data_IF_476848614840
#
_entry.id   IF_476848614840
#
_cell.length_a   1.000
_cell.length_b   1.000
_cell.length_c   1.000
_cell.angle_alpha   90.00
_cell.angle_beta   90.00
_cell.angle_gamma   90.00
#
_symmetry.space_group_name_H-M   'P 1'
#
loop_
_entity.id
_entity.type
_entity.pdbx_description
1 polymer ?
#
# COMPACT_ATOMS: atom_id res chain seq x y z
N UNK A 1 -8.27 23.85 -6.46
CA UNK A 1 -8.32 22.92 -5.47
C UNK A 1 -9.73 23.07 -4.40
N UNK A 2 -9.89 24.62 -4.04
CA UNK A 2 -10.91 24.61 -3.39
C UNK A 2 -12.79 23.69 -3.65
N UNK A 3 -12.61 24.64 -5.03
CA UNK A 3 -14.33 23.69 -5.77
C UNK A 3 -13.73 22.43 -5.55
N UNK A 4 -13.09 21.33 -5.50
CA UNK A 4 -12.54 20.29 -5.39
C UNK A 4 -12.76 19.86 -3.64
N UNK A 5 -12.50 20.63 -3.07
CA UNK A 5 -12.44 20.02 -1.24
C UNK A 5 -13.87 19.81 -1.08
N UNK A 6 -14.73 21.26 -1.36
CA UNK A 6 -15.90 21.55 -1.31
C UNK A 6 -16.87 20.81 -1.37
N UNK A 7 -16.60 20.26 -3.10
CA UNK A 7 -17.51 19.37 -3.65
C UNK A 7 -17.48 17.59 -2.91
N UNK A 8 -16.25 17.68 -2.41
CA UNK A 8 -15.76 16.28 -1.83
C UNK A 8 -16.27 16.35 -0.58
N UNK A 9 -16.38 17.07 0.48
CA UNK A 9 -16.51 17.20 1.90
C UNK A 9 -17.70 17.19 1.78
N UNK A 10 -18.56 17.84 1.50
CA UNK A 10 -20.04 18.25 1.38
C UNK A 10 -21.43 17.76 0.75
N UNK A 11 -20.42 17.06 0.02
CA UNK A 11 -21.59 16.55 -1.61
C UNK A 11 -21.02 14.92 -2.24
N UNK A 12 -20.13 14.38 -1.40
CA UNK A 12 -19.84 13.37 -1.95
C UNK A 12 -20.18 12.33 -2.70
N UNK A 13 -21.48 12.13 -2.02
CA UNK A 13 -21.84 11.03 -2.69
C UNK A 13 -22.76 11.30 -3.91
N UNK A 14 -23.19 12.48 -4.33
CA UNK A 14 -23.73 13.31 -4.90
C UNK A 14 -22.70 13.33 -6.52
N UNK A 15 -21.22 13.72 -5.92
CA UNK A 15 -19.69 13.74 -6.78
C UNK A 15 -19.55 12.28 -7.38
N UNK A 16 -19.56 11.00 -6.59
CA UNK A 16 -19.74 9.76 -6.84
C UNK A 16 -20.42 9.00 -7.84
N UNK A 17 -21.46 9.77 -8.50
CA UNK A 17 -22.39 9.70 -9.55
C UNK A 17 -22.16 9.80 -10.68
N UNK A 18 -20.92 10.79 -10.88
CA UNK A 18 -20.56 11.60 -12.40
C UNK A 18 -18.50 11.34 -11.89
N UNK A 19 -17.98 11.31 -10.90
CA UNK A 19 -16.99 10.99 -11.13
C UNK A 19 -16.25 9.82 -9.80
N UNK A 20 -15.38 8.89 -10.51
CA UNK A 20 -15.03 7.81 -10.14
C UNK A 20 -13.51 7.74 -9.07
N UNK A 21 -14.13 7.32 -7.89
CA UNK A 21 -12.64 7.31 -7.10
C UNK A 21 -11.33 7.05 -8.08
N UNK A 22 -11.19 6.24 -8.68
CA UNK A 22 -10.06 5.78 -9.32
C UNK A 22 -9.51 7.32 -10.26
N UNK A 23 -9.96 8.58 -10.75
CA UNK A 23 -9.78 9.40 -11.31
C UNK A 23 -9.82 10.47 -9.86
N UNK A 24 -10.38 10.14 -8.72
CA UNK A 24 -10.16 10.94 -7.95
C UNK A 24 -8.51 10.79 -6.91
N UNK A 25 -8.44 9.38 -7.25
CA UNK A 25 -6.55 9.49 -7.00
C UNK A 25 -5.76 9.93 -7.50
N UNK A 26 -5.94 9.57 -9.02
CA UNK A 26 -5.42 9.90 -10.02
C UNK A 26 -5.32 11.65 -10.07
N UNK A 27 -6.10 12.13 -9.89
CA UNK A 27 -6.72 13.41 -9.56
C UNK A 27 -5.29 14.32 -8.25
N UNK A 28 -5.66 13.55 -7.06
CA UNK A 28 -5.04 14.14 -5.70
C UNK A 28 -3.23 13.80 -5.94
N UNK A 29 -3.01 12.77 -6.57
CA UNK A 29 -1.64 11.81 -6.80
C UNK A 29 -1.44 13.29 -7.42
N UNK A 30 -1.73 13.78 -9.02
CA UNK A 30 -1.19 14.76 -9.63
C UNK A 30 -0.83 16.07 -9.33
N UNK A 31 -1.96 16.65 -8.46
CA UNK A 31 -2.01 17.81 -7.35
C UNK A 31 -1.12 17.83 -6.20
N UNK A 32 -0.91 16.70 -5.35
CA UNK A 32 0.56 16.44 -4.82
C UNK A 32 1.42 16.67 -5.09
N UNK A 33 1.42 16.26 -6.53
CA UNK A 33 2.45 16.04 -7.59
C UNK A 33 3.40 17.15 -8.10
N UNK A 34 2.22 18.22 -8.36
CA UNK A 34 2.53 19.37 -8.63
C UNK A 34 3.67 20.00 -9.12
N UNK A 35 4.45 20.55 -10.26
CA UNK A 35 6.09 21.60 -9.97
C UNK A 35 5.70 22.55 -8.78
N UNK A 36 4.13 23.21 -9.33
CA UNK A 36 4.23 24.39 -8.73
C UNK A 36 3.96 23.84 -6.49
N UNK A 37 5.20 24.74 -5.99
CA UNK A 37 5.00 24.48 -4.11
C UNK A 37 3.66 25.30 -3.58
N UNK A 38 3.47 25.89 -4.04
CA UNK A 38 1.64 26.58 -3.98
C UNK A 38 0.63 26.02 -4.05
N UNK A 39 0.72 25.26 -5.09
CA UNK A 39 -0.24 23.98 -5.81
C UNK A 39 -0.10 22.92 -4.58
N UNK A 40 1.10 22.70 -4.45
CA UNK A 40 1.27 20.92 -3.77
C UNK A 40 0.83 21.47 -2.10
N UNK A 41 1.17 22.60 -1.92
CA UNK A 41 0.54 22.82 -0.44
C UNK A 41 -0.76 23.10 0.09
N UNK A 42 -1.64 23.83 -0.94
CA UNK A 42 -3.14 23.61 -1.16
C UNK A 42 -4.07 22.57 -1.50
N UNK A 43 -2.84 21.39 -1.93
CA UNK A 43 -3.58 20.55 -2.40
C UNK A 43 -3.70 19.36 -1.09
N UNK A 44 -2.24 19.48 -0.31
CA UNK A 44 -2.29 18.53 0.71
C UNK A 44 -3.00 18.66 2.07
N UNK A 45 -3.51 20.40 2.16
CA UNK A 45 -4.31 20.84 2.92
C UNK A 45 -5.69 20.23 2.76
N UNK A 46 -5.78 20.13 1.23
CA UNK A 46 -7.59 19.99 0.83
C UNK A 46 -7.77 18.54 0.71
N UNK A 47 -6.58 17.65 0.97
CA UNK A 47 -6.90 16.20 0.74
C UNK A 47 -6.78 15.42 1.91
N UNK A 48 -6.13 16.64 3.29
CA UNK A 48 -6.14 16.23 4.52
C UNK A 48 -7.70 16.20 4.93
N UNK A 49 -8.25 17.19 4.60
CA UNK A 49 -9.97 17.40 4.81
C UNK A 49 -10.95 16.72 4.08
N UNK A 50 -10.33 16.25 3.17
CA UNK A 50 -11.32 15.90 2.07
C UNK A 50 -10.80 13.77 2.73
N UNK A 51 -9.86 13.53 3.14
CA UNK A 51 -9.67 11.90 3.88
C UNK A 51 -10.67 12.21 5.32
N UNK A 52 -10.20 13.36 5.82
CA UNK A 52 -11.01 13.23 6.94
C UNK A 52 -12.56 13.46 7.17
N UNK A 53 -13.16 13.34 6.13
CA UNK A 53 -14.41 13.64 6.11
C UNK A 53 -15.09 12.25 6.00
N UNK A 54 -14.44 11.22 5.32
CA UNK A 54 -14.82 9.98 5.01
C UNK A 54 -13.71 9.12 4.96
N UNK A 55 -14.00 8.17 6.83
CA UNK A 55 -12.99 6.97 6.37
C UNK A 55 -13.19 5.53 5.26
N UNK A 56 -14.63 5.69 4.91
CA UNK A 56 -14.90 4.74 3.84
C UNK A 56 -13.73 5.25 2.25
N UNK A 57 -13.81 6.82 1.81
CA UNK A 57 -13.19 6.88 1.27
C UNK A 57 -11.55 6.75 1.31
N UNK A 58 -11.05 7.06 2.52
CA UNK A 58 -9.68 7.11 2.89
C UNK A 58 -9.34 5.42 2.39
N UNK A 59 -10.34 4.50 2.73
CA UNK A 59 -10.16 3.12 2.88
C UNK A 59 -9.79 2.73 1.26
N UNK A 60 -11.05 2.94 0.46
CA UNK A 60 -11.23 3.16 -0.83
C UNK A 60 -10.18 3.49 -1.95
N UNK A 61 -9.50 4.59 -1.27
CA UNK A 61 -8.18 5.21 -2.17
C UNK A 61 -6.99 4.34 -1.61
N UNK A 62 -6.61 3.78 -0.36
CA UNK A 62 -5.60 3.05 -0.19
C UNK A 62 -5.49 1.49 -1.12
N UNK A 63 -6.79 1.08 -1.15
CA UNK A 63 -7.02 0.06 -1.90
C UNK A 63 -6.76 0.25 -3.16
N UNK A 64 -7.36 1.43 -4.16
CA UNK A 64 -7.08 1.83 -5.30
C UNK A 64 -5.61 1.89 -5.32
N UNK A 65 -4.71 2.60 -4.41
CA UNK A 65 -3.14 3.14 -4.50
C UNK A 65 -2.56 1.74 -4.55
N UNK A 66 -2.61 0.81 -3.60
CA UNK A 66 -2.44 -0.45 -4.01
C UNK A 66 -1.99 -0.90 -5.15
N UNK A 67 -3.10 -0.97 -6.13
CA UNK A 67 -3.26 -1.52 -7.65
C UNK A 67 -2.95 -0.17 -8.33
N UNK A 68 -2.60 1.29 -8.27
CA UNK A 68 -1.94 1.81 -8.68
C UNK A 68 -0.40 1.82 -8.58
N UNK A 69 0.27 1.50 -7.45
CA UNK A 69 1.72 1.45 -7.32
C UNK A 69 2.23 0.20 -8.14
N UNK A 70 1.14 -1.22 -8.22
CA UNK A 70 1.44 -2.14 -9.42
C UNK A 70 1.84 -1.27 -10.87
N UNK A 71 0.36 -0.82 -11.19
CA UNK A 71 0.65 -0.01 -12.44
C UNK A 71 1.71 0.96 -12.87
N UNK A 72 2.34 1.61 -11.66
CA UNK A 72 3.38 2.31 -11.93
C UNK A 72 4.50 1.74 -12.36
N UNK A 73 4.71 0.40 -11.18
CA UNK A 73 6.02 -0.12 -10.83
C UNK A 73 6.12 -1.03 -12.57
N UNK A 74 4.93 -1.23 -13.55
CA UNK A 74 4.80 -1.87 -14.46
C UNK A 74 5.02 -0.88 -15.60
N UNK A 75 4.87 0.38 -15.34
CA UNK A 75 5.25 1.72 -16.49
C UNK A 75 7.12 2.19 -16.14
N UNK A 76 7.29 1.78 -15.06
CA UNK A 76 8.49 2.40 -15.09
C UNK A 76 9.68 1.10 -15.11
N UNK A 77 8.90 -0.10 -15.18
CA UNK A 77 9.91 -1.55 -15.61
C UNK A 77 9.98 -0.75 -17.51
N UNK A 78 9.13 -1.03 -17.67
CA UNK A 78 8.89 -0.55 -19.51
C UNK A 78 9.76 0.43 -19.88
N UNK A 79 9.43 1.53 -19.09
CA UNK A 79 10.67 2.87 -19.76
C UNK A 79 12.16 2.00 -19.72
N UNK A 80 12.51 1.50 -18.76
CA UNK A 80 13.82 0.81 -18.38
C UNK A 80 14.15 -0.04 -19.51
N UNK A 81 12.93 -0.81 -19.74
CA UNK A 81 13.52 -1.68 -21.37
C UNK A 81 13.73 -0.79 -22.62
N UNK A 82 12.64 0.14 -22.35
CA UNK A 82 12.78 0.81 -24.00
C UNK A 82 13.96 2.14 -24.08
N UNK A 83 14.85 2.20 -22.63
CA UNK A 83 15.98 3.25 -23.00
C UNK A 83 16.89 2.64 -23.61
N UNK A 84 16.96 0.94 -23.45
CA UNK A 84 17.59 0.02 -24.02
C UNK A 84 18.16 0.30 -25.44
N UNK A 85 16.59 0.60 -26.43
CA UNK A 85 15.98 0.78 -27.66
C UNK A 85 15.82 2.42 -28.53
N UNK A 86 16.20 2.93 -28.50
CA UNK A 86 16.56 4.28 -29.08
C UNK A 86 15.58 5.53 -28.40
N UNK A 87 15.73 6.60 -28.19
CA UNK A 87 15.06 7.88 -28.33
C UNK A 87 13.55 7.75 -29.05
N UNK A 88 12.21 8.04 -28.78
CA UNK A 88 11.03 8.21 -29.54
C UNK A 88 10.51 9.23 -28.92
N UNK A 89 10.30 10.82 -29.22
CA UNK A 89 9.55 11.32 -28.73
C UNK A 89 8.00 11.19 -28.45
N UNK A 90 7.38 10.84 -27.03
CA UNK A 90 6.02 10.19 -27.03
C UNK A 90 6.12 11.15 -25.46
N UNK A 91 4.69 11.75 -25.92
CA UNK A 91 4.69 12.64 -24.17
C UNK A 91 4.51 11.07 -23.52
N UNK A 92 5.35 11.28 -22.64
CA UNK A 92 5.87 10.20 -21.89
C UNK A 92 5.04 10.22 -20.62
N UNK A 93 3.45 9.29 -20.20
CA UNK A 93 2.77 9.00 -18.88
C UNK A 93 3.34 9.74 -18.15
N UNK A 94 3.06 11.04 -17.17
CA UNK A 94 3.62 11.04 -15.88
C UNK A 94 3.81 10.49 -15.00
N UNK A 95 5.23 9.71 -14.85
CA UNK A 95 5.68 8.94 -13.05
C UNK A 95 5.63 9.69 -12.58
N UNK A 96 4.97 9.42 -11.16
CA UNK A 96 5.45 10.01 -9.44
C UNK A 96 6.53 9.49 -9.40
N UNK A 97 7.86 10.16 -8.76
CA UNK A 97 8.79 9.73 -7.79
C UNK A 97 8.52 8.72 -6.79
N UNK A 98 9.34 7.79 -6.85
CA UNK A 98 8.99 6.77 -5.59
C UNK A 98 8.76 7.58 -4.22
N UNK A 99 9.30 8.86 -3.70
CA UNK A 99 9.16 9.64 -2.16
C UNK A 99 7.85 10.15 -2.59
N UNK A 100 7.25 10.62 -3.82
CA UNK A 100 5.96 11.30 -3.62
C UNK A 100 5.38 10.42 -3.29
N UNK A 101 5.39 8.94 -4.02
CA UNK A 101 4.20 7.58 -3.60
C UNK A 101 4.56 7.14 -2.59
N UNK A 102 5.59 7.60 -1.48
CA UNK A 102 5.78 7.55 -0.37
C UNK A 102 4.41 8.62 0.85
N UNK A 103 4.80 9.74 0.11
CA UNK A 103 4.01 10.49 0.97
C UNK A 103 2.95 10.51 0.33
N UNK A 104 2.33 9.65 -0.62
CA UNK A 104 0.64 10.00 -1.35
C UNK A 104 0.36 8.59 0.12
N UNK A 105 0.86 7.78 0.26
CA UNK A 105 1.06 6.39 1.02
C UNK A 105 0.51 7.05 2.65
N UNK A 106 1.57 7.99 2.88
CA UNK A 106 1.10 8.72 4.44
C UNK A 106 0.56 9.79 4.65
N UNK A 107 -0.09 10.07 3.43
CA UNK A 107 -1.26 11.52 3.28
C UNK A 107 -2.80 10.13 3.66
N UNK A 108 -2.66 9.17 3.24
CA UNK A 108 -4.12 8.45 3.35
C UNK A 108 -4.21 7.75 4.56
N UNK A 109 -2.80 6.98 5.18
CA UNK A 109 -2.52 6.48 6.28
C UNK A 109 -3.48 6.35 7.13
N UNK A 110 -3.42 7.64 8.00
CA UNK A 110 -3.80 8.15 8.87
C UNK A 110 -5.81 8.03 9.24
N UNK A 111 -6.37 7.89 8.30
CA UNK A 111 -7.82 8.23 7.72
C UNK A 111 -7.86 7.20 7.23
N UNK A 112 -7.51 5.99 6.88
CA UNK A 112 -7.72 4.51 6.30
C UNK A 112 -7.66 3.47 7.93
N UNK A 113 -7.33 4.14 8.63
CA UNK A 113 -6.95 2.81 10.24
C UNK A 113 -8.38 3.05 10.69
N UNK A 114 -9.20 3.70 11.00
CA UNK A 114 -10.20 4.11 11.52
C UNK A 114 -11.72 3.55 11.31
N UNK A 115 -11.17 3.00 9.73
CA UNK A 115 -12.63 2.29 8.91
C UNK A 115 -12.87 0.81 9.07
N UNK A 116 -11.94 0.17 8.55
CA UNK A 116 -11.88 -0.96 8.47
C UNK A 116 -10.50 -1.64 8.64
N UNK A 117 -10.22 -2.92 9.55
CA UNK A 117 -9.48 -3.75 9.72
C UNK A 117 -8.40 -4.66 8.48
N UNK A 118 -8.82 -4.56 7.17
CA UNK A 118 -8.54 -4.96 5.99
C UNK A 118 -7.47 -3.41 5.63
N UNK A 119 -7.61 -2.34 6.24
CA UNK A 119 -6.62 -1.22 6.08
C UNK A 119 -5.42 -1.62 6.32
N UNK A 120 -5.27 -2.57 7.56
CA UNK A 120 -3.88 -2.86 7.76
C UNK A 120 -2.92 -3.70 7.23
N UNK A 121 -3.54 -4.69 6.89
CA UNK A 121 -3.11 -5.32 5.76
C UNK A 121 -2.78 -4.72 4.14
N UNK A 122 -3.35 -3.71 4.03
CA UNK A 122 -3.45 -2.53 2.62
C UNK A 122 -1.93 -1.52 3.26
N UNK A 123 -2.20 -1.23 4.25
CA UNK A 123 -1.07 -0.36 4.48
C UNK A 123 0.48 -0.91 4.85
N UNK A 124 0.63 -2.45 5.48
CA UNK A 124 1.68 -3.09 5.53
C UNK A 124 1.76 -3.07 4.08
N UNK A 125 1.22 -4.16 3.05
CA UNK A 125 1.60 -4.49 1.81
C UNK A 125 1.95 -3.57 1.19
N UNK A 126 1.36 -2.03 1.10
CA UNK A 126 2.09 -1.07 0.30
C UNK A 126 3.40 -0.40 0.61
N UNK A 127 3.10 -0.29 1.97
CA UNK A 127 5.07 0.13 3.00
C UNK A 127 5.87 -0.94 2.10
N UNK A 128 5.65 -2.18 1.73
CA UNK A 128 6.93 -3.35 1.57
C UNK A 128 6.32 -3.31 -0.33
N UNK A 129 5.61 -2.40 -1.25
CA UNK A 129 5.10 -2.84 -2.22
C UNK A 129 6.60 -2.00 -2.88
N UNK A 130 7.13 -3.31 -4.02
CA UNK A 130 8.44 -3.22 -4.75
C UNK A 130 8.86 -1.93 -5.32
N UNK A 131 7.78 -1.18 -5.73
CA UNK A 131 7.20 0.40 -6.41
C UNK A 131 8.06 0.96 -5.55
N UNK A 132 7.59 1.59 -4.29
CA UNK A 132 8.02 2.36 -3.24
C UNK A 132 9.35 1.84 -2.27
N UNK A 133 9.37 0.62 -2.40
CA UNK A 133 10.27 -0.16 -1.01
C UNK A 133 11.46 -0.42 -2.20
N UNK A 134 12.97 0.67 -1.21
CA UNK A 134 14.04 -0.26 -2.50
C UNK A 134 14.85 -1.57 -1.74
N UNK A 135 15.23 -2.38 -2.74
CA UNK A 135 15.82 -2.92 -2.38
C UNK A 135 16.85 -3.05 -1.71
N UNK A 136 17.76 -2.14 -1.35
CA UNK A 136 18.69 -2.07 -0.14
C UNK A 136 18.03 -1.74 0.96
N UNK A 137 16.43 -1.31 1.43
CA UNK A 137 16.15 -0.77 2.50
C UNK A 137 14.49 -1.61 2.11
N UNK A 138 14.19 -2.85 2.35
CA UNK A 138 13.38 -3.44 2.38
C UNK A 138 11.85 -3.08 3.26
N UNK A 139 12.31 -2.64 4.70
CA UNK A 139 11.59 -2.26 5.40
C UNK A 139 11.58 -0.71 6.12
N UNK A 140 12.46 0.19 5.26
CA UNK A 140 12.55 1.43 5.20
C UNK A 140 11.40 2.40 5.01
N UNK A 141 10.29 2.70 4.10
CA UNK A 141 9.08 2.79 3.92
C UNK A 141 8.35 2.47 5.32
N UNK A 142 7.89 1.00 5.21
CA UNK A 142 7.28 1.02 6.36
C UNK A 142 7.83 1.10 7.80
N UNK A 143 8.79 1.46 8.05
CA UNK A 143 9.55 1.92 9.84
C UNK A 143 9.14 3.91 9.62
N UNK A 144 9.40 3.84 8.37
CA UNK A 144 8.97 5.23 8.05
C UNK A 144 7.27 5.51 8.31
N UNK A 145 6.34 4.91 7.75
CA UNK A 145 5.42 4.57 8.19
C UNK A 145 4.82 4.33 9.56
N UNK A 146 5.56 3.51 10.46
CA UNK A 146 4.93 3.46 11.72
C UNK A 146 5.91 4.78 12.48
N UNK A 147 6.87 5.50 12.12
CA UNK A 147 7.14 6.83 12.85
C UNK A 147 5.84 7.45 12.87
N UNK A 148 4.99 7.67 11.06
CA UNK A 148 4.01 9.37 11.07
C UNK A 148 3.33 8.43 11.70
N UNK A 149 3.32 7.54 11.73
CA UNK A 149 1.28 6.82 12.65
C UNK A 149 1.83 7.78 14.09
N UNK A 150 2.84 6.96 14.46
CA UNK A 150 3.07 7.28 16.11
C UNK A 150 3.02 9.02 16.44
N UNK A 151 3.62 9.79 15.16
CA UNK A 151 3.25 10.91 15.78
C UNK A 151 2.32 11.58 15.57
N UNK A 152 1.37 10.96 15.52
CA UNK A 152 -0.14 11.28 15.37
C UNK A 152 -0.83 10.89 16.38
N UNK A 153 -0.31 9.97 17.64
CA UNK A 153 -0.83 9.00 18.39
C UNK A 153 -1.11 7.64 17.83
N UNK A 154 -0.78 7.25 16.97
CA UNK A 154 -1.44 5.90 16.43
C UNK A 154 -0.35 4.76 16.22
N UNK A 155 -0.43 3.74 17.39
CA UNK A 155 0.30 2.53 17.16
C UNK A 155 0.08 1.65 16.46
N UNK A 156 1.00 1.46 15.48
CA UNK A 156 0.14 0.63 14.85
C UNK A 156 0.68 -0.72 14.86
N UNK A 157 1.42 -1.01 16.15
CA UNK A 157 1.56 -2.28 16.62
C UNK A 157 0.26 -2.78 17.76
N UNK A 158 -0.48 -1.93 18.24
CA UNK A 158 -1.50 -2.33 19.13
C UNK A 158 -2.61 -2.46 18.12
N UNK A 159 -2.52 -1.69 16.57
CA UNK A 159 -3.65 -1.85 15.74
C UNK A 159 -3.36 -3.74 15.14
N UNK A 160 -1.56 -4.01 15.07
CA UNK A 160 -1.47 -5.34 14.54
C UNK A 160 -2.33 -6.57 15.52
N UNK A 161 -1.67 -6.89 16.68
CA UNK A 161 -2.02 -7.62 17.68
C UNK A 161 -3.84 -8.24 17.73
N UNK A 162 -4.62 -7.31 18.06
CA UNK A 162 -6.10 -7.79 17.70
C UNK A 162 -6.49 -8.00 16.46
N UNK A 163 -5.53 -8.08 15.54
CA UNK A 163 -6.71 -7.47 14.20
C UNK A 163 -5.37 -8.82 12.75
N UNK A 164 -4.90 -9.70 13.83
CA UNK A 164 -3.38 -10.40 13.10
C UNK A 164 -4.19 -11.83 12.41
N UNK A 165 -5.27 -12.32 12.65
CA UNK A 165 -6.02 -13.23 11.79
C UNK A 165 -6.32 -12.06 10.36
N UNK A 166 -7.16 -11.56 10.49
CA UNK A 166 -8.15 -10.79 9.43
C UNK A 166 -6.69 -10.07 8.68
N UNK A 167 -5.69 -9.65 8.61
CA UNK A 167 -4.41 -9.04 8.66
C UNK A 167 -4.03 -10.07 7.40
N UNK A 168 -3.62 -11.30 8.33
CA UNK A 168 -3.00 -12.43 7.64
C UNK A 168 -3.79 -13.49 6.71
N UNK A 169 -5.33 -13.47 6.52
CA UNK A 169 -5.95 -13.90 6.18
C UNK A 169 -6.11 -12.74 4.46
N UNK A 170 -5.85 -11.18 4.42
CA UNK A 170 -5.99 -10.51 3.36
C UNK A 170 -4.45 -10.76 2.56
N UNK A 171 -3.79 -10.45 3.70
CA UNK A 171 -2.21 -10.99 2.99
C UNK A 171 -2.10 -12.36 2.27
N UNK A 172 -2.74 -13.58 2.61
CA UNK A 172 -2.48 -14.98 1.95
C UNK A 172 -3.99 -14.71 1.08
N UNK A 173 -4.48 -13.86 0.67
CA UNK A 173 -5.24 -13.88 -0.49
C UNK A 173 -5.01 -13.81 -1.99
N UNK A 174 -5.95 -14.00 -2.97
CA UNK A 174 -5.68 -13.48 -4.19
C UNK A 174 -5.21 -11.82 -4.73
N UNK A 175 -5.49 -11.04 -3.54
CA UNK A 175 -4.91 -9.82 -3.63
C UNK A 175 -3.60 -9.30 -2.55
N UNK A 176 -2.48 -10.52 -2.74
CA UNK A 176 -1.54 -10.53 -1.51
C UNK A 176 -0.90 -11.76 -2.40
N UNK A 177 -0.21 -12.70 -1.45
CA UNK A 177 0.28 -13.64 -1.26
C UNK A 177 0.34 -14.77 -2.89
N UNK A 178 -1.06 -15.26 -2.96
CA UNK A 178 -1.53 -15.63 -3.98
C UNK A 178 -1.88 -14.71 -5.51
N UNK A 179 -1.81 -13.45 -5.26
CA UNK A 179 -2.10 -12.64 -6.23
C UNK A 179 -1.60 -12.67 -7.73
N UNK A 180 -1.89 -12.40 -8.94
CA UNK A 180 -1.49 -12.80 -10.01
C UNK A 180 0.01 -12.09 -10.58
N UNK A 181 -0.12 -10.61 -9.29
CA UNK A 181 0.64 -9.53 -9.57
C UNK A 181 1.97 -9.88 -8.94
N UNK A 182 3.25 -10.30 -9.64
CA UNK A 182 4.51 -10.73 -8.57
C UNK A 182 4.53 -9.43 -8.02
N UNK A 183 4.52 -8.45 -8.26
CA UNK A 183 4.89 -7.39 -7.24
C UNK A 183 3.88 -6.99 -6.30
N UNK A 184 2.77 -7.50 -5.79
CA UNK A 184 1.87 -7.77 -5.01
C UNK A 184 2.20 -9.11 -4.08
N UNK A 185 2.34 -10.19 -4.70
CA UNK A 185 2.82 -11.39 -4.08
C UNK A 185 4.47 -11.27 -3.27
N UNK A 186 5.55 -10.47 -3.79
CA UNK A 186 6.25 -9.74 -3.39
C UNK A 186 6.28 -8.98 -1.91
N UNK A 187 5.56 -7.93 -1.79
CA UNK A 187 4.90 -7.60 -1.09
C UNK A 187 4.28 -7.79 -0.41
N UNK A 188 3.27 -8.78 -0.65
CA UNK A 188 2.60 -9.99 0.72
C UNK A 188 3.84 -10.53 1.53
N UNK A 189 4.51 -10.89 0.88
CA UNK A 189 5.70 -12.28 1.38
C UNK A 189 6.79 -11.32 2.31
N UNK A 190 6.86 -10.18 2.14
CA UNK A 190 7.65 -9.02 3.02
C UNK A 190 6.82 -8.55 4.13
N UNK A 191 5.54 -8.68 3.90
CA UNK A 191 4.61 -8.33 5.25
C UNK A 191 4.08 -9.43 5.91
N UNK A 192 3.95 -10.42 5.33
CA UNK A 192 4.05 -11.82 6.43
C UNK A 192 5.68 -11.55 6.90
N UNK A 193 6.85 -11.47 6.45
CA UNK A 193 7.71 -11.48 7.51
C UNK A 193 8.04 -10.48 8.32
N UNK A 194 7.26 -9.35 8.02
CA UNK A 194 7.19 -8.15 9.15
C UNK A 194 6.06 -8.78 10.06
N UNK A 195 5.23 -9.31 10.08
CA UNK A 195 4.39 -10.05 10.53
C UNK A 195 4.90 -11.13 11.84
N UNK A 196 5.12 -11.77 11.01
CA UNK A 196 6.50 -12.78 11.82
C UNK A 196 7.35 -12.25 13.08
N UNK A 197 7.54 -10.91 12.62
CA UNK A 197 8.64 -10.03 13.21
C UNK A 197 8.08 -9.90 14.69
N UNK A 198 6.84 -9.63 14.08
CA UNK A 198 6.25 -8.54 15.49
C UNK A 198 4.94 -9.73 16.41
N UNK A 199 4.42 -10.36 15.70
CA UNK A 199 3.85 -11.99 16.49
C UNK A 199 3.74 -12.91 15.49
N UNK A 200 4.86 -13.64 16.11
CA UNK A 200 5.25 -14.52 15.11
C UNK A 200 4.63 -15.80 15.47
N UNK A 201 3.76 -16.34 16.70
CA UNK A 201 3.34 -17.46 17.00
C UNK A 201 2.06 -17.11 16.26
N UNK A 202 1.22 -15.96 16.36
CA UNK A 202 -0.23 -15.55 15.93
C UNK A 202 -0.05 -15.74 14.71
N UNK A 203 1.16 -14.98 13.94
CA UNK A 203 1.16 -15.25 12.48
C UNK A 203 0.97 -16.85 11.87
N UNK A 204 2.03 -17.14 12.75
CA UNK A 204 2.73 -18.84 11.94
C UNK A 204 1.45 -19.74 11.88
N UNK A 205 0.63 -19.20 13.21
CA UNK A 205 -1.29 -20.40 13.06
C UNK A 205 -1.81 -19.92 12.23
N UNK A 206 -2.16 -18.49 12.03
CA UNK A 206 -2.44 -18.36 10.41
C UNK A 206 -2.18 -19.01 9.16
N UNK A 207 -1.07 -18.82 9.31
CA UNK A 207 -0.16 -19.22 8.02
C UNK A 207 -0.48 -20.61 7.89
N UNK A 208 -0.02 -21.48 9.27
CA UNK A 208 0.07 -22.62 8.77
C UNK A 208 -1.61 -23.84 8.66
N UNK A 209 -2.80 -23.11 8.94
CA UNK A 209 -4.27 -23.31 8.32
C UNK A 209 -4.44 -23.04 6.29
N UNK A 210 -3.27 -21.81 6.09
CA UNK A 210 -3.26 -21.74 4.36
C UNK A 210 -2.73 -23.02 4.00
N UNK A 211 -1.69 -23.27 4.69
CA UNK A 211 -1.02 -24.11 3.44
C UNK A 211 -0.60 -25.98 3.85
N UNK A 212 -1.68 -26.14 5.12
CA UNK A 212 -1.87 -27.22 5.85
C UNK A 212 -2.00 -28.69 4.89
N UNK A 213 -2.80 -28.57 3.61
CA UNK A 213 -3.02 -29.08 2.58
C UNK A 213 -1.83 -29.37 1.51
N UNK A 214 -1.46 -28.74 1.62
CA UNK A 214 -0.04 -28.27 0.41
C UNK A 214 0.69 -29.96 0.49
N UNK A 215 0.82 -30.79 -0.82
CA UNK A 215 1.30 -32.59 -0.90
C UNK A 215 2.57 -32.41 -0.67
N UNK A 216 3.55 -30.44 -0.80
CA UNK A 216 4.76 -30.81 -0.16
C UNK A 216 5.19 -30.47 0.94
N UNK A 217 4.02 -30.51 2.18
CA UNK A 217 4.28 -30.14 3.56
C UNK A 217 5.00 -30.66 4.28
N UNK A 218 5.34 -32.34 3.61
CA UNK A 218 6.31 -33.03 4.60
C UNK A 218 7.52 -33.45 4.23
N UNK A 219 8.12 -33.19 2.71
CA UNK A 219 9.40 -32.73 2.15
C UNK A 219 10.29 -31.73 2.78
N UNK A 220 9.60 -31.01 3.65
CA UNK A 220 10.88 -30.44 4.40
C UNK A 220 10.89 -30.69 5.85
N UNK A 221 9.68 -31.43 6.24
CA UNK A 221 9.73 -32.44 7.73
C UNK A 221 10.89 -33.57 7.78
N UNK A 222 11.79 -34.02 6.72
CA UNK A 222 12.65 -34.70 6.88
C UNK A 222 13.76 -34.25 7.68
N UNK A 223 14.09 -32.93 7.56
CA UNK A 223 15.51 -32.50 8.64
C UNK A 223 15.24 -33.12 10.17
N UNK A 224 16.03 -33.87 10.52
CA UNK A 224 16.31 -34.24 12.11
C UNK A 224 17.23 -32.82 12.70
N UNK A 225 17.23 -33.04 13.48
CA UNK A 225 18.01 -32.19 14.66
C UNK A 225 19.15 -32.58 14.43
N UNK A 226 20.37 -33.57 13.62
CA UNK A 226 21.16 -33.41 13.06
C UNK A 226 21.65 -32.94 11.78
N UNK A 227 20.75 -32.45 11.00
CA UNK A 227 20.92 -31.87 10.04
C UNK A 227 20.89 -30.00 10.04
N UNK A 228 20.60 -29.88 11.77
CA UNK A 228 21.06 -28.22 11.98
C UNK A 228 22.40 -28.17 12.99
N UNK A 229 23.82 -27.67 11.94
CA UNK A 229 25.01 -27.45 12.46
C UNK A 229 25.14 -26.26 12.43
#
# INVERSE_FOLDING_TARGET
>A
VDLLQSLLVDHLFRIQEYFSIQSLLQVLIYLVCHPSWAVRKIAYDATKNILSSSGALAEDLLFLFTSWLSLVGERVLILKQSDMDSFGDSQLPFIPSTEVLVKCLFLIAPYAIDHSQRSYARLILCSHHPCISSSGSPAGVWKRLQKRLKQQNISFTDLIFPNITVICKELLSKDGLFSSNKQEQRAALCSLATLMSISPNDTFVEFEKHFIELPDRTLHDGFSENDIK
#
